data_IF_713224511374
#
_entry.id   IF_713224511374
#
_cell.length_a   1.000
_cell.length_b   1.000
_cell.length_c   1.000
_cell.angle_alpha   90.00
_cell.angle_beta   90.00
_cell.angle_gamma   90.00
#
_symmetry.space_group_name_H-M   'P 1'
#
loop_
_entity.id
_entity.type
_entity.pdbx_description
1 polymer ?
#
# COMPACT_ATOMS: atom_id res chain seq x y z
N UNK A 1 4.78 10.49 -3.26
CA UNK A 1 5.68 9.87 -1.78
C UNK A 1 4.92 10.13 -0.43
N UNK A 2 3.94 10.70 0.26
CA UNK A 2 3.43 11.08 1.49
C UNK A 2 2.28 9.97 1.61
N UNK A 3 1.79 9.32 0.17
CA UNK A 3 1.15 8.37 -0.17
C UNK A 3 1.78 7.46 0.43
N UNK A 4 2.55 6.83 -0.04
CA UNK A 4 3.59 5.50 0.14
C UNK A 4 3.80 5.25 1.29
N UNK A 5 4.10 6.57 2.24
CA UNK A 5 3.94 6.31 3.46
C UNK A 5 2.85 5.97 4.31
N UNK A 6 1.89 6.64 4.07
CA UNK A 6 0.44 6.22 4.43
C UNK A 6 -0.35 4.69 4.40
N UNK A 7 0.06 4.44 3.31
CA UNK A 7 0.03 2.83 2.78
C UNK A 7 1.09 1.97 3.50
N UNK A 8 2.17 2.66 3.30
CA UNK A 8 3.26 1.16 4.50
C UNK A 8 2.89 1.55 6.27
N UNK A 9 2.63 2.75 6.52
CA UNK A 9 1.89 2.27 8.06
C UNK A 9 0.70 1.91 7.85
N UNK A 10 -0.39 2.11 7.15
CA UNK A 10 -1.76 1.15 7.13
C UNK A 10 -1.19 -0.54 6.91
N UNK A 11 -0.38 -0.78 6.33
CA UNK A 11 0.23 -2.24 6.17
C UNK A 11 0.50 -2.39 7.44
N UNK A 12 1.46 -1.75 8.04
CA UNK A 12 2.34 -2.55 9.06
C UNK A 12 1.16 -2.54 10.60
N UNK A 13 0.46 -1.48 10.57
CA UNK A 13 -0.62 -1.93 11.52
C UNK A 13 -1.52 -3.01 11.52
N UNK A 14 -2.01 -3.15 9.99
CA UNK A 14 -1.92 -4.52 9.97
C UNK A 14 -1.65 -5.81 10.61
N UNK A 15 -0.14 -5.81 9.89
CA UNK A 15 0.86 -6.69 10.14
C UNK A 15 0.82 -7.06 11.98
N UNK A 16 0.74 -5.87 12.47
CA UNK A 16 0.95 -6.08 14.05
C UNK A 16 -0.46 -6.36 14.67
N UNK A 17 -1.58 -6.60 14.33
CA UNK A 17 -2.73 -6.96 15.09
C UNK A 17 -2.78 -8.59 13.84
N UNK A 18 -2.61 -8.58 13.17
CA UNK A 18 -2.35 -10.15 12.24
C UNK A 18 -1.06 -11.16 13.24
N UNK A 19 0.05 -10.56 13.48
CA UNK A 19 0.52 -11.21 14.80
C UNK A 19 0.21 -11.31 16.36
N UNK A 20 -0.50 -10.53 16.53
CA UNK A 20 -1.46 -10.60 17.90
C UNK A 20 -2.12 -11.58 18.02
N UNK A 21 -3.26 -11.77 16.48
CA UNK A 21 -4.14 -12.45 16.23
C UNK A 21 -3.39 -14.51 16.31
N UNK A 22 -2.63 -14.19 15.63
CA UNK A 22 -1.69 -15.74 15.31
C UNK A 22 -1.19 -15.97 16.30
N UNK A 23 -0.87 -15.65 17.93
CA UNK A 23 -0.87 -15.78 18.99
C UNK A 23 -1.98 -15.72 20.25
N UNK A 24 -2.85 -15.17 20.01
CA UNK A 24 -4.09 -15.50 20.78
C UNK A 24 -5.80 -15.11 19.61
N UNK A 25 -5.51 -16.24 19.26
CA UNK A 25 -7.33 -15.90 18.11
C UNK A 25 -8.13 -14.88 19.05
N UNK A 26 -8.80 -14.04 18.85
CA UNK A 26 -9.77 -14.03 19.15
C UNK A 26 -10.84 -13.06 18.01
N UNK A 27 -12.22 -12.92 18.61
CA UNK A 27 -13.47 -12.34 17.69
C UNK A 27 -13.01 -10.86 17.62
N UNK A 28 -12.59 -10.20 18.59
CA UNK A 28 -12.92 -8.88 18.53
C UNK A 28 -11.75 -8.44 17.52
N UNK A 29 -10.56 -9.17 17.36
CA UNK A 29 -9.31 -8.74 16.36
C UNK A 29 -9.59 -9.28 15.54
N UNK A 30 -10.35 -10.10 14.97
CA UNK A 30 -10.75 -10.63 13.35
C UNK A 30 -11.55 -9.62 12.97
N UNK A 31 -12.68 -9.26 13.84
CA UNK A 31 -13.23 -8.13 12.99
C UNK A 31 -12.67 -6.90 12.59
N UNK A 32 -11.45 -6.49 13.12
CA UNK A 32 -11.17 -5.30 13.69
C UNK A 32 -9.95 -5.32 12.06
N UNK A 33 -9.14 -6.40 12.08
CA UNK A 33 -8.54 -6.75 10.83
C UNK A 33 -9.18 -6.35 9.73
N UNK A 34 -10.42 -7.48 9.33
CA UNK A 34 -11.46 -7.13 8.40
C UNK A 34 -11.98 -5.56 7.94
N UNK A 35 -12.22 -4.90 8.98
CA UNK A 35 -12.39 -3.20 9.07
C UNK A 35 -11.02 -2.64 8.72
N UNK A 36 -9.58 -3.21 8.77
CA UNK A 36 -8.62 -2.40 8.88
C UNK A 36 -8.12 -2.75 7.28
N UNK A 37 -8.44 -3.97 6.92
CA UNK A 37 -8.24 -4.39 5.44
C UNK A 37 -9.70 -3.38 4.57
N UNK A 38 -10.40 -3.54 4.64
CA UNK A 38 -11.42 -3.21 4.10
C UNK A 38 -10.87 -1.56 3.87
N UNK A 39 -10.59 -0.44 4.68
CA UNK A 39 -9.97 0.79 5.23
C UNK A 39 -9.06 1.08 4.35
N UNK A 40 -7.87 -0.34 4.37
CA UNK A 40 -6.69 0.27 3.41
C UNK A 40 -7.01 -0.26 1.72
N UNK A 41 -8.31 -1.10 1.17
CA UNK A 41 -8.33 -1.49 0.41
C UNK A 41 -9.61 0.37 -0.47
N UNK A 42 -9.95 0.81 0.59
CA UNK A 42 -10.23 1.88 -0.19
C UNK A 42 -9.77 2.91 -0.53
N UNK A 43 -8.68 3.40 0.78
CA UNK A 43 -7.60 4.16 0.68
C UNK A 43 -6.95 3.81 -0.73
N UNK A 44 -6.55 3.02 -0.91
CA UNK A 44 -5.17 2.90 -1.70
C UNK A 44 -6.27 2.88 -3.68
N UNK A 45 -7.80 2.18 -3.16
CA UNK A 45 -8.24 2.65 -4.36
C UNK A 45 -8.54 4.30 -4.90
N UNK A 46 -8.71 5.18 -3.72
CA UNK A 46 -8.79 6.72 -4.08
C UNK A 46 -7.72 7.14 -3.98
N UNK A 47 -6.58 6.61 -3.45
CA UNK A 47 -4.87 7.38 -4.21
C UNK A 47 -4.60 7.21 -5.98
N UNK A 48 -4.95 6.01 -5.97
CA UNK A 48 -4.84 5.61 -7.02
C UNK A 48 -5.87 6.66 -8.26
N UNK A 49 -7.37 6.19 -7.91
CA UNK A 49 -8.18 7.31 -8.54
C UNK A 49 -7.89 9.06 -8.80
N UNK A 50 -7.24 9.15 -7.71
CA UNK A 50 -6.92 10.59 -7.60
C UNK A 50 -5.51 11.18 -8.43
N UNK A 51 -4.69 10.28 -8.49
CA UNK A 51 -3.77 10.37 -9.18
C UNK A 51 -3.65 10.07 -10.69
N UNK A 52 -4.97 8.98 -11.07
CA UNK A 52 -5.13 8.68 -12.43
C UNK A 52 -5.68 9.96 -13.33
N UNK A 53 -6.63 10.34 -12.27
CA UNK A 53 -7.88 11.66 -12.68
C UNK A 53 -6.54 13.34 -12.98
N UNK A 54 -5.57 13.18 -11.82
CA UNK A 54 -4.84 13.93 -12.24
C UNK A 54 -3.61 13.85 -13.48
N UNK A 55 -3.36 12.79 -13.70
CA UNK A 55 -2.60 12.24 -14.99
C UNK A 55 -3.41 12.58 -15.99
N UNK A 56 -4.82 12.32 -16.21
CA UNK A 56 -6.01 12.58 -17.35
C UNK A 56 -5.89 13.87 -17.67
N UNK A 57 -5.90 15.00 -16.43
CA UNK A 57 -5.99 16.15 -17.01
C UNK A 57 -5.17 17.39 -17.23
N UNK A 58 -2.92 16.03 -17.23
CA UNK A 58 -1.99 16.83 -17.31
C UNK A 58 -2.08 17.35 -15.98
N UNK A 59 -1.96 17.44 -15.12
CA UNK A 59 -1.94 17.93 -13.51
C UNK A 59 -1.59 17.14 -12.89
N UNK A 60 -0.93 16.35 -12.97
CA UNK A 60 -0.24 15.40 -12.01
C UNK A 60 1.21 15.40 -12.59
N UNK A 61 2.05 15.94 -11.26
CA UNK A 61 3.84 16.12 -12.12
C UNK A 61 4.52 15.24 -12.37
N UNK A 62 5.48 15.94 -13.17
CA UNK A 62 5.96 14.79 -13.54
C UNK A 62 6.63 13.74 -13.26
N UNK A 63 7.04 14.30 -11.98
CA UNK A 63 7.77 13.24 -11.39
C UNK A 63 7.04 12.25 -10.63
N UNK A 64 5.37 12.59 -9.81
CA UNK A 64 4.48 11.42 -9.78
C UNK A 64 4.05 10.65 -11.49
N UNK A 65 4.17 11.33 -12.15
CA UNK A 65 3.21 10.35 -13.35
C UNK A 65 4.31 9.77 -13.74
N UNK A 66 6.03 9.92 -13.45
CA UNK A 66 7.00 9.02 -14.12
C UNK A 66 7.06 7.66 -12.94
N UNK A 67 7.17 8.15 -11.88
CA UNK A 67 7.73 7.30 -10.53
C UNK A 67 6.46 7.36 -8.94
N UNK A 68 5.75 7.89 -9.23
CA UNK A 68 4.78 7.62 -7.99
C UNK A 68 3.41 6.79 -8.58
N UNK A 69 3.10 7.23 -9.78
CA UNK A 69 1.58 6.60 -10.08
C UNK A 69 1.93 5.47 -10.68
N UNK A 70 3.07 5.03 -11.36
CA UNK A 70 3.06 3.63 -11.98
C UNK A 70 3.28 2.66 -10.19
N UNK A 71 3.89 2.87 -9.44
CA UNK A 71 3.87 2.62 -8.19
C UNK A 71 2.78 2.08 -7.22
N UNK A 72 2.04 3.17 -7.32
CA UNK A 72 0.67 3.32 -6.75
C UNK A 72 -0.13 2.42 -7.63
N UNK A 73 -0.03 2.21 -9.08
CA UNK A 73 -1.57 1.47 -9.96
C UNK A 73 -0.63 -0.11 -9.35
N UNK A 74 0.24 -0.54 -9.38
CA UNK A 74 1.15 -1.97 -9.36
C UNK A 74 0.83 -2.18 -8.30
N UNK A 75 0.60 -1.35 -6.53
CA UNK A 75 -0.38 -1.67 -5.45
C UNK A 75 -1.33 -1.71 -5.74
N UNK A 76 -2.21 -1.13 -6.36
CA UNK A 76 -3.34 -1.03 -6.38
C UNK A 76 -4.37 -2.14 -7.32
N UNK A 77 -3.42 -2.89 -8.19
CA UNK A 77 -3.70 -4.01 -8.57
C UNK A 77 -3.21 -5.57 -7.50
N UNK A 78 -2.49 -5.34 -6.82
CA UNK A 78 -2.26 -6.35 -5.98
C UNK A 78 -2.74 -6.73 -4.15
N UNK A 79 -3.15 -5.22 -3.99
CA UNK A 79 -4.41 -5.10 -2.96
C UNK A 79 -5.70 -5.55 -3.76
N UNK A 80 -6.12 -5.02 -4.53
CA UNK A 80 -7.98 -5.66 -5.26
C UNK A 80 -7.31 -7.14 -5.42
N UNK A 81 -6.01 -7.80 -6.07
CA UNK A 81 -6.10 -9.53 -5.73
C UNK A 81 -5.96 -10.00 -4.33
N UNK A 82 -5.52 -9.47 -3.72
CA UNK A 82 -4.60 -9.76 -2.42
C UNK A 82 -5.42 -9.82 -1.48
N UNK A 83 -5.77 -8.74 -1.02
CA UNK A 83 -6.99 -8.37 -0.12
C UNK A 83 -8.49 -8.75 0.00
N UNK A 84 -8.93 -9.63 -1.23
CA UNK A 84 -10.09 -10.27 -1.42
C UNK A 84 -10.62 -10.78 0.21
N UNK A 85 -11.04 -10.49 0.93
CA UNK A 85 -11.12 -10.68 2.33
C UNK A 85 -12.10 -12.11 2.48
N UNK A 86 -12.63 -12.85 1.62
CA UNK A 86 -13.65 -13.50 1.68
C UNK A 86 -13.33 -14.91 1.26
N UNK A 87 -11.99 -15.39 1.24
CA UNK A 87 -11.56 -16.70 1.03
C UNK A 87 -10.41 -17.30 1.67
N UNK A 88 -9.63 -16.08 2.11
CA UNK A 88 -7.83 -16.35 2.59
C UNK A 88 -8.07 -16.81 4.05
N UNK A 89 -6.91 -17.93 4.49
CA UNK A 89 -6.67 -18.41 6.07
C UNK A 89 -6.32 -17.08 6.37
N UNK A 90 -6.00 -16.82 7.86
CA UNK A 90 -5.23 -15.98 8.08
C UNK A 90 -3.51 -16.20 8.05
N UNK A 91 -3.30 -17.17 7.66
CA UNK A 91 -1.71 -17.54 7.51
C UNK A 91 -1.63 -16.61 5.91
N UNK A 92 -2.10 -17.36 5.03
CA UNK A 92 -2.18 -16.66 3.57
C UNK A 92 -2.50 -14.98 3.88
N UNK A 93 -3.48 -14.43 4.01
CA UNK A 93 -3.27 -13.10 4.62
C UNK A 93 -2.34 -12.23 5.41
N UNK A 94 -1.66 -12.84 6.28
CA UNK A 94 -0.16 -12.31 6.43
C UNK A 94 0.82 -12.33 5.60
N UNK A 95 1.18 -13.89 4.79
CA UNK A 95 2.16 -13.68 3.89
C UNK A 95 1.55 -12.77 2.88
N UNK A 96 0.43 -12.03 2.31
CA UNK A 96 0.26 -11.20 1.43
C UNK A 96 0.79 -9.59 1.89
N UNK A 97 0.48 -9.52 3.01
CA UNK A 97 0.88 -8.36 4.23
C UNK A 97 1.74 -8.15 4.14
N UNK A 98 2.87 -9.06 4.27
CA UNK A 98 4.24 -8.87 4.13
C UNK A 98 5.08 -8.34 2.93
N UNK A 99 4.37 -9.16 1.96
CA UNK A 99 4.46 -9.17 0.74
C UNK A 99 4.00 -7.84 0.43
N UNK A 100 3.15 -7.03 0.92
CA UNK A 100 3.32 -5.83 -0.06
C UNK A 100 3.64 -4.65 1.07
N UNK A 101 4.40 -5.23 2.36
CA UNK A 101 4.85 -4.22 2.92
C UNK A 101 6.40 -4.07 2.48
N UNK A 102 6.53 -5.62 1.97
CA UNK A 102 8.15 -5.81 1.39
C UNK A 102 8.29 -4.52 0.22
N UNK A 103 6.91 -4.80 -0.51
CA UNK A 103 7.25 -4.10 -2.02
C UNK A 103 7.36 -2.68 -1.55
N UNK A 104 6.03 -2.05 -0.71
CA UNK A 104 6.33 -0.62 -0.92
C UNK A 104 7.53 0.30 0.61
N UNK A 105 8.01 -0.89 1.11
CA UNK A 105 9.10 -0.90 1.50
C UNK A 105 10.71 -0.35 0.18
N UNK A 106 10.56 -1.11 -0.53
CA UNK A 106 11.62 -1.52 -1.47
C UNK A 106 11.05 0.05 -2.34
N UNK A 107 10.15 0.43 -2.93
CA UNK A 107 9.69 1.91 -3.35
C UNK A 107 9.70 3.26 -2.80
N UNK A 108 10.19 2.90 -1.39
CA UNK A 108 10.15 3.98 -0.22
C UNK A 108 11.48 4.04 -0.25
N UNK A 109 12.06 3.20 -0.23
CA UNK A 109 13.81 3.13 -0.51
C UNK A 109 14.56 3.56 -1.86
N UNK A 110 14.35 3.25 -2.98
CA UNK A 110 14.40 3.61 -4.02
C UNK A 110 14.43 4.87 -5.15
N UNK A 111 12.83 6.00 -3.95
CA UNK A 111 12.65 7.02 -4.01
C UNK A 111 13.30 8.10 -2.96
N UNK A 112 13.79 7.72 -1.82
CA UNK A 112 14.62 8.17 -0.74
C UNK A 112 15.78 8.26 -0.87
N UNK A 113 16.41 6.84 -1.29
CA UNK A 113 17.76 6.67 -1.76
C UNK A 113 18.60 7.73 -3.43
N UNK A 114 17.62 7.82 -3.76
CA UNK A 114 17.75 8.46 -5.20
C UNK A 114 17.45 10.06 -5.31
N UNK A 115 17.36 10.39 -3.97
CA UNK A 115 17.70 12.26 -3.77
C UNK A 115 19.20 12.73 -4.22
N UNK A 116 20.27 11.63 -4.25
CA UNK A 116 21.22 12.05 -4.33
C UNK A 116 21.59 11.91 -5.85
N UNK A 117 20.67 12.18 -6.37
CA UNK A 117 21.28 11.46 -7.86
C UNK A 117 20.45 12.37 -8.79
N UNK A 118 18.69 13.34 -8.61
CA UNK A 118 18.44 14.42 -9.45
C UNK A 118 19.18 15.51 -9.06
N UNK A 119 20.26 15.96 -8.80
CA UNK A 119 20.79 17.12 -8.95
C UNK A 119 21.11 17.51 -10.51
N UNK A 120 20.18 18.73 -10.86
CA UNK A 120 20.05 19.71 -11.32
C UNK A 120 20.25 19.27 -13.01
N UNK A 121 19.77 18.65 -14.17
CA UNK A 121 20.06 19.09 -15.73
C UNK A 121 19.37 20.09 -15.53
N UNK A 122 20.02 21.41 -15.57
CA UNK A 122 19.38 22.46 -16.37
C UNK A 122 21.03 22.94 -17.08
#
# INVERSE_FOLDING_TARGET
>A
MIRLIEIYSRLNAIDELLALMMKQPCTHHAKMIIERITALVEYVDHVYTVMWRQQERDTLSVFDARFTLPVVSEIWVQVKQELNVNSRSLFELAGSITGLISQVSFYLSRTVGNNGTYRVLH
#
